data_IF_195205268931
#
_entry.id   IF_195205268931
#
_cell.length_a   1.000
_cell.length_b   1.000
_cell.length_c   1.000
_cell.angle_alpha   90.00
_cell.angle_beta   90.00
_cell.angle_gamma   90.00
#
_symmetry.space_group_name_H-M   'P 1'
#
loop_
_entity.id
_entity.type
_entity.pdbx_description
1 polymer ?
#
# COMPACT_ATOMS: atom_id res chain seq x y z
N UNK A 1 15.62 28.74 -14.21
CA UNK A 1 15.97 27.54 -15.42
C UNK A 1 13.87 27.48 -15.53
N UNK A 2 13.02 27.91 -16.71
CA UNK A 2 11.53 27.59 -16.55
C UNK A 2 11.21 26.58 -17.51
N UNK A 3 10.57 25.56 -16.74
CA UNK A 3 9.93 23.96 -17.17
C UNK A 3 8.56 24.70 -17.98
N UNK A 4 8.57 24.60 -18.92
CA UNK A 4 7.25 24.46 -20.34
C UNK A 4 5.98 24.72 -19.10
N UNK A 5 6.08 23.30 -17.45
CA UNK A 5 4.76 23.10 -16.42
C UNK A 5 5.27 22.64 -15.28
N UNK A 6 4.39 22.77 -14.42
CA UNK A 6 4.63 22.13 -13.09
C UNK A 6 3.67 20.58 -12.84
N UNK A 7 4.19 20.24 -11.89
CA UNK A 7 3.09 19.21 -11.56
C UNK A 7 1.94 18.69 -11.52
N UNK A 8 0.56 18.51 -12.04
CA UNK A 8 -0.44 18.79 -11.16
C UNK A 8 -1.19 18.90 -10.17
N UNK A 9 -1.80 19.22 -9.20
CA UNK A 9 -1.71 19.57 -7.80
C UNK A 9 -2.25 18.27 -7.45
N UNK A 10 -1.61 17.66 -6.40
CA UNK A 10 -2.39 16.63 -5.70
C UNK A 10 -1.59 15.27 -6.34
N UNK A 11 -0.32 15.21 -7.00
CA UNK A 11 0.58 14.18 -7.68
C UNK A 11 1.86 14.89 -6.69
N UNK A 12 2.82 14.11 -6.56
CA UNK A 12 4.26 14.13 -6.26
C UNK A 12 5.55 13.46 -7.12
N UNK A 13 6.35 13.64 -7.43
CA UNK A 13 7.61 13.16 -7.72
C UNK A 13 8.60 12.18 -6.87
N UNK A 14 8.44 11.13 -6.49
CA UNK A 14 9.13 10.23 -6.18
C UNK A 14 10.92 10.50 -5.94
N UNK A 15 11.82 10.71 -5.77
CA UNK A 15 13.30 10.77 -5.59
C UNK A 15 14.09 10.27 -5.57
N UNK A 16 15.22 9.58 -6.20
CA UNK A 16 16.00 8.13 -5.88
C UNK A 16 16.04 8.39 -4.42
N UNK A 17 16.00 8.93 -3.29
CA UNK A 17 16.28 8.67 -2.15
C UNK A 17 15.36 8.47 -1.61
N UNK A 18 14.13 8.62 -1.77
CA UNK A 18 12.67 8.73 -1.43
C UNK A 18 12.52 7.26 -1.91
N UNK A 19 13.04 6.54 -2.78
CA UNK A 19 12.35 5.43 -3.60
C UNK A 19 13.40 4.23 -3.26
N UNK A 20 14.25 4.42 -2.22
CA UNK A 20 14.58 3.28 -1.52
C UNK A 20 14.03 2.90 -0.17
N UNK A 21 13.28 3.55 0.51
CA UNK A 21 12.51 3.85 1.42
C UNK A 21 11.18 3.03 1.03
N UNK A 22 10.67 3.56 -0.48
CA UNK A 22 9.70 2.69 -0.69
C UNK A 22 9.80 1.73 -1.11
N UNK A 23 10.80 0.96 -1.64
CA UNK A 23 11.29 0.09 -2.02
C UNK A 23 11.70 -1.06 -0.67
N UNK A 24 12.72 -0.94 -0.05
CA UNK A 24 12.03 -0.80 1.72
C UNK A 24 10.92 -1.94 2.03
N UNK A 25 10.02 -1.18 1.96
CA UNK A 25 8.27 -1.30 2.37
C UNK A 25 7.99 -2.09 1.52
N UNK A 26 7.89 -1.94 0.01
CA UNK A 26 7.44 -3.30 -0.41
C UNK A 26 8.20 -4.46 -0.79
N UNK A 27 9.79 -4.22 -0.04
CA UNK A 27 10.33 -5.53 -0.05
C UNK A 27 9.56 -6.13 1.05
N UNK A 28 9.38 -5.55 1.97
CA UNK A 28 8.79 -6.01 3.54
C UNK A 28 7.33 -6.66 2.87
N UNK A 29 6.51 -6.06 2.47
CA UNK A 29 5.60 -6.60 1.97
C UNK A 29 5.90 -7.67 1.20
N UNK A 30 6.18 -7.72 0.30
CA UNK A 30 6.38 -8.84 -0.55
C UNK A 30 6.88 -10.09 0.09
N UNK A 31 8.00 -9.95 1.01
CA UNK A 31 8.54 -10.96 2.19
C UNK A 31 7.29 -11.81 2.93
N UNK A 32 6.72 -10.77 3.65
CA UNK A 32 4.97 -11.06 4.16
C UNK A 32 4.45 -11.93 3.45
N UNK A 33 4.16 -11.25 2.01
CA UNK A 33 2.97 -12.11 1.20
C UNK A 33 3.46 -13.56 0.95
N UNK A 34 4.75 -13.60 0.47
CA UNK A 34 5.38 -14.74 0.20
C UNK A 34 5.22 -15.92 1.47
N UNK A 35 5.22 -15.32 3.05
CA UNK A 35 5.41 -15.95 4.12
C UNK A 35 3.71 -16.60 4.49
N UNK A 36 2.68 -15.92 3.73
CA UNK A 36 1.28 -16.11 3.82
C UNK A 36 0.89 -16.78 2.59
N UNK A 37 1.67 -17.28 1.43
CA UNK A 37 1.63 -17.81 0.59
C UNK A 37 0.75 -16.89 -0.75
N UNK A 38 0.53 -16.05 -0.72
CA UNK A 38 0.22 -15.01 -1.27
C UNK A 38 0.61 -14.79 -2.85
N UNK A 39 -0.09 -14.67 -3.76
CA UNK A 39 0.48 -14.93 -5.23
C UNK A 39 -0.11 -12.93 -5.97
N UNK A 40 1.25 -12.65 -6.71
CA UNK A 40 1.03 -11.56 -6.99
C UNK A 40 -0.15 -11.17 -8.20
N UNK A 41 -1.09 -10.17 -7.81
CA UNK A 41 -1.81 -10.37 -9.66
C UNK A 41 -1.50 -8.82 -10.23
N UNK A 42 -1.44 -8.24 -11.22
CA UNK A 42 -1.64 -7.11 -11.83
C UNK A 42 -2.49 -6.63 -13.21
N UNK A 43 -3.33 -5.60 -12.91
CA UNK A 43 -4.42 -5.07 -13.65
C UNK A 43 -4.30 -3.61 -14.43
N UNK A 44 -5.06 -3.66 -15.23
CA UNK A 44 -5.01 -2.19 -16.05
C UNK A 44 -4.93 -0.91 -14.90
N UNK A 45 -4.36 0.03 -15.15
CA UNK A 45 -4.52 1.20 -14.58
C UNK A 45 -5.97 2.17 -14.51
N UNK A 46 -6.74 2.08 -15.87
CA UNK A 46 -8.19 2.37 -16.29
C UNK A 46 -8.53 1.19 -16.64
N UNK A 47 -10.28 1.00 -16.20
CA UNK A 47 -11.08 0.21 -16.23
C UNK A 47 -12.31 1.54 -17.27
N UNK A 48 -13.41 0.08 -17.67
CA UNK A 48 -14.67 0.77 -17.83
C UNK A 48 -15.62 1.24 -16.29
N UNK A 49 -16.03 2.49 -16.85
CA UNK A 49 -16.42 3.24 -15.45
C UNK A 49 -17.81 2.13 -14.56
N UNK A 50 -18.34 1.35 -15.81
CA UNK A 50 -19.47 0.57 -15.29
C UNK A 50 -19.04 -0.20 -13.95
N UNK A 51 -17.62 -0.89 -13.80
CA UNK A 51 -16.82 -1.43 -13.18
C UNK A 51 -17.07 -0.98 -11.98
N UNK A 52 -16.65 0.43 -11.49
CA UNK A 52 -16.71 1.24 -10.31
C UNK A 52 -17.94 1.27 -9.92
N UNK A 53 -19.00 1.92 -10.92
CA UNK A 53 -20.01 2.68 -10.33
C UNK A 53 -21.19 1.43 -9.91
N UNK A 54 -20.79 0.04 -10.57
CA UNK A 54 -21.59 -0.99 -9.80
C UNK A 54 -20.15 -1.37 -8.62
N UNK A 55 -19.45 -1.91 -8.19
CA UNK A 55 -18.53 -2.65 -7.83
C UNK A 55 -18.64 -1.51 -6.52
N UNK A 56 -18.11 0.20 -6.04
CA UNK A 56 -17.87 0.76 -5.48
C UNK A 56 -19.43 1.47 -4.22
N UNK A 57 -20.08 1.52 -5.49
CA UNK A 57 -21.46 1.66 -5.07
C UNK A 57 -21.70 3.53 -5.37
N UNK A 58 -23.07 3.47 -6.66
CA UNK A 58 -23.50 4.82 -6.69
C UNK A 58 -23.71 6.10 -5.54
N UNK A 59 -23.97 5.53 -4.33
CA UNK A 59 -24.21 6.33 -3.19
C UNK A 59 -23.14 6.92 -2.57
N UNK A 60 -22.19 6.57 -3.03
CA UNK A 60 -19.90 6.93 -2.70
C UNK A 60 -19.61 8.31 -2.69
N UNK A 61 -18.83 9.02 -1.81
CA UNK A 61 -18.15 10.07 -2.16
C UNK A 61 -17.34 9.68 -3.60
N UNK A 62 -16.77 8.56 -3.53
CA UNK A 62 -15.52 7.94 -4.97
C UNK A 62 -16.47 8.32 -5.48
N UNK A 63 -17.42 7.61 -6.19
CA UNK A 63 -18.17 7.13 -7.29
C UNK A 63 -19.03 8.36 -7.60
N UNK A 64 -19.57 9.81 -7.11
CA UNK A 64 -20.20 10.65 -7.01
C UNK A 64 -19.18 11.59 -7.41
N UNK A 65 -17.80 11.65 -6.82
CA UNK A 65 -17.37 12.88 -6.70
C UNK A 65 -15.84 12.82 -7.18
N UNK A 66 -15.44 11.34 -7.04
CA UNK A 66 -13.72 11.17 -7.04
C UNK A 66 -13.29 10.91 -8.25
N UNK A 67 -13.71 10.26 -9.10
CA UNK A 67 -13.21 9.41 -9.93
C UNK A 67 -12.75 10.25 -10.86
N UNK A 68 -11.58 9.75 -11.52
CA UNK A 68 -11.18 10.19 -13.02
C UNK A 68 -11.69 9.50 -14.37
N UNK A 69 -12.76 9.98 -14.39
CA UNK A 69 -13.60 9.39 -15.77
C UNK A 69 -13.43 10.36 -17.18
N UNK A 70 -13.07 9.80 -18.26
CA UNK A 70 -12.97 10.40 -19.51
C UNK A 70 -13.44 9.34 -20.75
N UNK A 71 -13.39 9.92 -21.66
CA UNK A 71 -13.77 9.32 -22.75
C UNK A 71 -12.69 9.07 -23.64
N UNK A 72 -12.45 7.62 -24.33
CA UNK A 72 -10.86 7.09 -24.74
C UNK A 72 -11.62 7.64 -26.47
N UNK A 73 -10.52 7.80 -27.44
CA UNK A 73 -10.76 7.80 -28.87
C UNK A 73 -11.77 7.55 -29.72
N UNK A 74 -12.31 6.22 -28.80
CA UNK A 74 -13.35 5.00 -29.47
C UNK A 74 -14.45 5.40 -28.59
N UNK A 75 -14.54 6.96 -27.87
CA UNK A 75 -15.74 7.32 -27.29
C UNK A 75 -16.55 6.22 -25.82
N UNK A 76 -15.70 5.29 -25.52
CA UNK A 76 -15.90 4.76 -24.69
C UNK A 76 -15.75 5.24 -23.36
N UNK A 77 -16.46 5.67 -22.30
CA UNK A 77 -16.40 5.85 -21.20
C UNK A 77 -15.42 4.73 -20.24
N UNK A 78 -13.60 5.15 -19.66
CA UNK A 78 -13.17 4.59 -18.80
C UNK A 78 -12.72 5.38 -17.64
N UNK A 79 -12.26 4.71 -16.71
CA UNK A 79 -11.79 5.64 -15.69
C UNK A 79 -10.49 5.31 -15.54
N UNK A 80 -9.68 6.19 -14.22
CA UNK A 80 -8.81 5.57 -13.52
C UNK A 80 -9.03 5.02 -12.32
N UNK A 81 -7.99 3.59 -11.88
CA UNK A 81 -9.38 3.01 -10.72
C UNK A 81 -8.50 4.09 -9.42
N UNK A 82 -9.55 3.85 -8.87
CA UNK A 82 -9.75 4.55 -7.55
C UNK A 82 -9.25 3.82 -6.66
N UNK A 83 -9.80 2.21 -6.45
CA UNK A 83 -9.35 1.24 -5.70
C UNK A 83 -8.59 0.44 -6.32
N UNK A 84 -8.35 -1.12 -5.91
CA UNK A 84 -8.12 -2.05 -6.02
C UNK A 84 -8.98 -3.46 -6.28
N UNK A 85 -9.52 -3.53 -5.39
CA UNK A 85 -10.34 -4.50 -5.24
C UNK A 85 -11.62 -4.76 -6.55
N UNK A 86 -12.40 -3.75 -6.67
CA UNK A 86 -13.19 -4.25 -7.68
C UNK A 86 -12.34 -4.78 -9.11
N UNK A 87 -11.13 -3.87 -9.29
CA UNK A 87 -10.27 -4.55 -10.48
C UNK A 87 -9.87 -6.08 -10.37
N UNK A 88 -9.52 -6.49 -8.72
CA UNK A 88 -9.16 -8.10 -9.01
C UNK A 88 -10.42 -8.92 -9.06
N UNK A 89 -11.60 -8.38 -8.89
CA UNK A 89 -12.69 -9.14 -8.80
C UNK A 89 -12.83 -9.46 -9.94
N UNK A 90 -13.08 -8.53 -11.05
CA UNK A 90 -13.29 -8.49 -12.13
C UNK A 90 -12.15 -9.23 -12.85
N UNK A 91 -10.91 -9.16 -12.63
CA UNK A 91 -9.55 -10.31 -13.20
C UNK A 91 -9.99 -11.69 -12.66
N UNK A 92 -10.35 -12.07 -11.63
CA UNK A 92 -10.86 -13.63 -11.24
C UNK A 92 -11.65 -13.98 -11.83
N UNK A 93 -12.91 -13.09 -12.38
CA UNK A 93 -13.59 -13.58 -12.93
C UNK A 93 -14.08 -13.75 -14.40
N UNK A 94 -12.85 -12.66 -14.66
CA UNK A 94 -12.82 -12.89 -16.48
C UNK A 94 -11.81 -13.96 -16.63
N UNK A 95 -11.06 -13.87 -16.06
CA UNK A 95 -10.03 -14.99 -15.86
C UNK A 95 -10.40 -16.56 -15.92
N UNK A 96 -11.82 -16.91 -14.86
CA UNK A 96 -12.06 -18.15 -15.10
C UNK A 96 -11.37 -18.86 -13.36
N UNK A 97 -10.46 -17.48 -12.85
CA UNK A 97 -9.42 -18.05 -11.27
C UNK A 97 -10.39 -18.69 -10.26
N UNK A 98 -12.00 -18.46 -9.82
CA UNK A 98 -12.71 -18.70 -9.12
C UNK A 98 -13.27 -20.28 -9.15
N UNK A 99 -12.49 -20.68 -10.64
CA UNK A 99 -13.01 -22.00 -10.92
C UNK A 99 -11.85 -23.20 -10.51
N UNK A 100 -10.52 -22.57 -10.21
CA UNK A 100 -9.38 -23.05 -9.79
C UNK A 100 -9.58 -23.72 -8.64
N UNK A 101 -8.56 -24.22 -7.86
CA UNK A 101 -8.54 -24.34 -6.42
C UNK A 101 -8.70 -23.73 -5.38
N UNK A 102 -9.49 -23.46 -4.65
CA UNK A 102 -9.85 -22.45 -3.81
C UNK A 102 -9.09 -23.00 -1.95
N UNK A 103 -8.26 -21.78 -1.19
CA UNK A 103 -9.18 -20.44 -1.89
C UNK A 103 -8.48 -20.20 -2.32
N UNK A 104 -8.59 -18.50 -3.38
CA UNK A 104 -7.64 -17.70 -4.04
C UNK A 104 -7.10 -16.61 -3.34
N UNK A 105 -6.17 -16.74 -2.75
CA UNK A 105 -5.23 -15.75 -2.24
C UNK A 105 -4.09 -14.95 -3.17
N UNK A 106 -4.36 -13.98 -3.18
CA UNK A 106 -3.89 -12.58 -4.37
C UNK A 106 -3.51 -11.29 -3.39
N UNK A 107 -2.90 -10.87 -4.14
CA UNK A 107 -2.09 -9.11 -3.60
C UNK A 107 -1.84 -8.52 -4.60
N UNK A 108 -1.81 -7.07 -4.19
CA UNK A 108 -1.61 -6.04 -5.56
C UNK A 108 -0.16 -5.13 -4.88
N UNK A 109 0.43 -4.40 -5.76
CA UNK A 109 1.10 -2.89 -5.53
C UNK A 109 0.62 -2.27 -6.76
N UNK A 110 -0.46 -1.28 -6.69
CA UNK A 110 -0.77 -0.30 -7.43
C UNK A 110 -0.75 0.84 -7.29
N UNK A 111 -0.75 1.89 -8.54
CA UNK A 111 -1.17 3.06 -8.25
C UNK A 111 -2.89 3.25 -8.04
N UNK A 112 -3.50 4.41 -7.51
CA UNK A 112 -4.78 4.87 -7.65
C UNK A 112 -4.93 6.66 -7.15
N UNK A 113 -6.52 6.40 -7.86
CA UNK A 113 -6.20 7.80 -8.33
C UNK A 113 -7.87 8.08 -7.61
N UNK A 114 -7.61 9.53 -7.26
CA UNK A 114 -9.43 9.64 -6.23
C UNK A 114 -9.02 11.40 -6.11
N UNK A 115 -10.00 12.41 -6.74
CA UNK A 115 -10.18 14.06 -6.57
C UNK A 115 -10.16 14.43 -5.65
N UNK A 116 -10.02 13.66 -4.66
CA UNK A 116 -9.65 14.44 -3.08
C UNK A 116 -9.23 15.56 -2.96
N UNK A 117 -9.90 16.34 -1.81
CA UNK A 117 -8.71 17.35 -1.65
C UNK A 117 -7.53 17.17 -0.82
N UNK A 118 -6.20 17.64 -1.47
CA UNK A 118 -4.94 16.73 -0.89
C UNK A 118 -4.47 17.38 -0.04
N UNK A 119 -4.22 16.47 0.52
CA UNK A 119 -3.91 16.36 2.40
C UNK A 119 -2.75 15.38 2.90
N UNK A 120 -1.69 15.76 4.49
CA UNK A 120 -0.70 14.48 4.70
C UNK A 120 -1.75 13.31 4.32
N UNK A 121 -0.75 12.86 3.37
CA UNK A 121 -1.03 11.16 3.37
C UNK A 121 -2.27 10.73 2.50
N UNK A 122 -2.85 11.72 1.73
CA UNK A 122 -4.05 11.86 0.57
C UNK A 122 -3.40 12.42 -0.77
N UNK A 123 -2.99 11.81 -1.47
CA UNK A 123 -2.66 12.54 -2.99
C UNK A 123 -3.57 11.90 -3.69
N UNK A 124 -4.04 12.72 -4.93
CA UNK A 124 -4.86 12.37 -6.06
C UNK A 124 -4.40 11.14 -6.65
N UNK A 125 -3.26 10.87 -7.32
CA UNK A 125 -2.55 9.89 -6.95
C UNK A 125 -1.63 9.55 -6.13
N UNK A 126 -1.97 8.47 -5.25
CA UNK A 126 -1.22 7.45 -4.33
C UNK A 126 -1.46 6.13 -4.41
N UNK A 127 -0.50 5.27 -3.62
CA UNK A 127 0.09 3.88 -4.11
C UNK A 127 -0.51 3.02 -2.65
N UNK A 128 -1.47 1.88 -3.77
CA UNK A 128 -1.75 0.52 -2.20
C UNK A 128 -1.44 -0.35 -2.61
N UNK A 129 -1.09 -1.04 -1.30
CA UNK A 129 -0.57 -2.24 -0.88
C UNK A 129 -2.20 -3.41 -1.01
N UNK A 130 -2.35 -4.22 -1.36
CA UNK A 130 -4.03 -5.01 -0.89
C UNK A 130 -3.61 -6.10 -1.14
N UNK A 131 -4.57 -6.93 -0.30
CA UNK A 131 -4.66 -8.46 -0.23
C UNK A 131 -6.34 -8.69 -0.53
N UNK A 132 -6.36 -10.20 -1.20
CA UNK A 132 -7.62 -10.16 -1.77
C UNK A 132 -7.76 -11.57 -1.14
N UNK A 133 -8.96 -12.30 -0.48
CA UNK A 133 -9.16 -13.90 -0.93
C UNK A 133 -10.59 -14.63 -1.25
N UNK A 134 -10.66 -14.74 -2.50
CA UNK A 134 -11.62 -15.47 -2.53
C UNK A 134 -11.90 -17.14 -2.60
N UNK A 135 -13.42 -16.99 -2.15
CA UNK A 135 -13.81 -18.71 -2.03
C UNK A 135 -13.98 -19.10 -0.44
N UNK A 136 -13.14 -18.06 0.14
CA UNK A 136 -13.32 -18.09 1.52
C UNK A 136 -14.24 -17.87 2.44
N UNK A 137 -14.99 -18.37 3.24
CA UNK A 137 -16.14 -18.45 4.12
C UNK A 137 -16.61 -18.09 5.12
N UNK A 138 -14.54 -19.18 5.70
CA UNK A 138 -14.51 -19.48 7.42
C UNK A 138 -14.23 -18.11 8.13
N UNK A 139 -14.36 -17.88 9.46
CA UNK A 139 -14.05 -16.53 9.64
C UNK A 139 -12.40 -16.77 10.08
N UNK A 140 -11.71 -18.04 9.99
CA UNK A 140 -10.48 -17.84 9.27
C UNK A 140 -9.67 -17.11 8.73
N UNK A 141 -10.43 -16.80 7.39
CA UNK A 141 -9.68 -16.42 6.54
C UNK A 141 -10.01 -14.42 7.33
N UNK A 142 -10.90 -14.28 7.67
CA UNK A 142 -10.60 -13.02 8.58
C UNK A 142 -9.39 -12.80 9.48
N UNK A 143 -9.69 -13.63 10.14
CA UNK A 143 -8.40 -13.58 11.03
C UNK A 143 -6.74 -13.44 10.56
N UNK A 144 -6.67 -14.53 9.40
CA UNK A 144 -6.03 -14.69 8.65
C UNK A 144 -5.15 -13.62 7.99
N UNK A 145 -5.84 -12.59 7.60
CA UNK A 145 -6.08 -11.45 6.15
C UNK A 145 -5.41 -10.32 7.74
N UNK A 146 -6.34 -10.12 8.70
CA UNK A 146 -5.69 -9.30 10.07
C UNK A 146 -4.44 -9.64 10.40
N UNK A 147 -4.16 -10.84 10.37
CA UNK A 147 -2.58 -11.43 11.22
C UNK A 147 -1.66 -10.80 9.99
N UNK A 148 -2.19 -10.81 8.38
CA UNK A 148 -1.09 -10.92 7.60
C UNK A 148 -0.90 -9.01 7.56
N UNK A 149 -1.97 -8.28 8.25
CA UNK A 149 -1.79 -6.61 7.95
C UNK A 149 -0.92 -6.63 9.11
N UNK A 150 -1.33 -7.30 10.43
CA UNK A 150 -0.23 -7.02 11.28
C UNK A 150 0.99 -7.34 11.76
N UNK A 151 1.18 -8.63 10.79
CA UNK A 151 2.19 -9.12 10.61
C UNK A 151 3.84 -8.32 9.84
N UNK A 152 2.96 -7.85 8.63
CA UNK A 152 3.65 -6.47 7.95
C UNK A 152 3.63 -5.10 8.77
N UNK A 153 3.54 -4.87 9.69
CA UNK A 153 3.87 -3.50 10.96
C UNK A 153 4.65 -4.39 11.55
N UNK A 154 4.26 -5.03 11.96
CA UNK A 154 5.87 -5.71 12.88
C UNK A 154 7.15 -5.74 12.26
N UNK A 155 7.07 -6.36 11.23
CA UNK A 155 7.67 -6.55 10.42
C UNK A 155 8.73 -4.67 10.04
N UNK A 156 7.69 -4.36 9.62
CA UNK A 156 8.10 -2.59 9.22
C UNK A 156 8.43 -1.66 10.80
N UNK A 157 8.41 -2.72 11.52
CA UNK A 157 9.00 -2.26 13.19
C UNK A 157 7.74 -1.18 13.61
N UNK A 158 6.27 -0.79 13.13
CA UNK A 158 5.59 0.28 13.18
C UNK A 158 4.93 -0.16 14.74
N UNK A 159 4.68 0.93 15.65
CA UNK A 159 4.08 0.76 16.97
C UNK A 159 3.02 1.70 17.22
N UNK A 160 2.35 1.28 18.25
CA UNK A 160 1.02 2.26 18.61
C UNK A 160 -0.04 2.19 17.62
N UNK A 161 -0.52 1.07 17.11
CA UNK A 161 -1.42 0.80 15.95
C UNK A 161 -2.22 0.01 17.32
N UNK A 162 -3.40 0.19 17.05
CA UNK A 162 -4.47 -0.09 17.49
C UNK A 162 -5.26 -0.76 16.47
N UNK A 163 -5.68 -2.47 16.40
CA UNK A 163 -6.79 -2.90 15.84
C UNK A 163 -8.38 -2.44 15.84
N UNK A 164 -9.17 -1.96 15.33
CA UNK A 164 -10.72 -1.50 15.93
C UNK A 164 -11.33 -2.89 14.89
N UNK A 165 -12.49 -3.94 15.36
CA UNK A 165 -13.22 -4.37 13.95
C UNK A 165 -14.64 -4.49 14.63
N UNK A 166 -15.69 -5.13 13.49
CA UNK A 166 -16.67 -5.14 13.71
C UNK A 166 -17.44 -5.75 13.01
N UNK A 167 -18.90 -5.84 13.20
CA UNK A 167 -19.19 -6.92 12.10
C UNK A 167 -20.79 -5.60 11.37
N UNK A 168 -20.84 -5.52 10.27
CA UNK A 168 -21.80 -4.72 9.75
C UNK A 168 -22.80 -6.01 9.02
N UNK A 169 -22.47 -7.04 9.27
CA UNK A 169 -23.86 -8.08 9.36
C UNK A 169 -24.11 -8.26 7.56
N UNK A 170 -24.86 -9.11 6.99
CA UNK A 170 -25.28 -9.59 5.72
C UNK A 170 -26.90 -8.82 5.64
N UNK A 171 -26.70 -8.41 4.43
CA UNK A 171 -28.09 -7.59 3.43
C UNK A 171 -29.04 -7.28 4.15
N UNK A 172 -29.84 -8.87 5.09
CA UNK A 172 -30.84 -8.99 5.63
C UNK A 172 -30.56 -7.97 7.04
N UNK A 173 -29.57 -8.22 7.65
CA UNK A 173 -29.26 -7.51 8.96
C UNK A 173 -29.19 -5.74 8.84
N UNK A 174 -28.60 -5.59 7.39
CA UNK A 174 -28.75 -4.12 7.19
C UNK A 174 -29.69 -3.45 6.65
N UNK A 175 -30.54 -4.38 6.24
CA UNK A 175 -31.79 -3.62 5.77
C UNK A 175 -32.91 -2.92 6.96
N UNK A 176 -32.47 -4.08 8.21
CA UNK A 176 -33.41 -4.02 9.84
C UNK A 176 -32.61 -2.87 10.39
N UNK A 177 -31.41 -3.02 10.27
CA UNK A 177 -30.95 -2.17 10.74
C UNK A 177 -31.23 -0.34 9.81
N UNK A 178 -31.04 -0.43 8.87
CA UNK A 178 -31.29 0.84 8.25
C UNK A 178 -32.64 1.72 8.50
N UNK A 179 -33.60 1.01 8.97
CA UNK A 179 -34.80 1.25 9.42
C UNK A 179 -34.72 2.40 10.78
N UNK A 180 -34.08 0.91 11.51
CA UNK A 180 -34.15 1.41 12.47
C UNK A 180 -32.70 2.64 12.74
N UNK A 181 -32.01 3.11 12.20
CA UNK A 181 -31.12 4.49 12.18
C UNK A 181 -32.12 5.45 11.54
N UNK A 182 -32.85 5.11 10.34
CA UNK A 182 -33.95 5.91 9.46
C UNK A 182 -34.53 6.88 10.79
N UNK A 183 -35.44 5.62 11.54
CA UNK A 183 -36.32 6.01 12.74
C UNK A 183 -35.37 7.01 13.60
N UNK A 184 -34.17 6.57 14.36
CA UNK A 184 -33.86 7.30 15.31
C UNK A 184 -33.46 8.91 14.37
N UNK A 185 -32.50 9.14 13.12
CA UNK A 185 -32.10 10.22 12.63
C UNK A 185 -33.02 10.82 12.25
N UNK A 186 -34.72 10.38 11.69
CA UNK A 186 -35.56 11.07 11.52
C UNK A 186 -36.24 12.19 12.70
N UNK A 187 -35.77 12.13 14.03
CA UNK A 187 -36.27 12.59 14.76
C UNK A 187 -35.02 13.76 14.98
N UNK A 188 -33.63 14.12 14.69
CA UNK A 188 -33.14 15.15 14.38
C UNK A 188 -32.72 15.55 13.31
N UNK A 189 -33.92 15.38 12.14
CA UNK A 189 -33.67 15.97 10.94
C UNK A 189 -33.12 17.40 10.59
N UNK A 190 -34.22 18.36 11.31
CA UNK A 190 -33.95 19.80 11.48
C UNK A 190 -31.97 20.04 12.02
N UNK A 191 -31.17 19.25 12.79
CA UNK A 191 -30.14 19.36 13.48
C UNK A 191 -28.97 19.03 12.67
N UNK A 192 -29.04 17.82 11.76
CA UNK A 192 -28.56 17.00 10.96
C UNK A 192 -27.81 18.02 9.80
N UNK A 193 -26.73 17.94 9.52
CA UNK A 193 -25.91 18.69 8.25
C UNK A 193 -26.82 18.46 7.06
N UNK A 194 -26.66 19.22 6.10
CA UNK A 194 -27.04 18.96 4.70
C UNK A 194 -26.91 17.83 3.99
N UNK A 195 -25.44 17.66 4.28
CA UNK A 195 -25.00 16.21 3.58
C UNK A 195 -25.83 14.93 4.24
N UNK A 196 -26.24 14.84 5.51
CA UNK A 196 -26.54 14.26 6.12
C UNK A 196 -28.05 13.65 6.21
N UNK A 197 -28.91 15.23 5.79
CA UNK A 197 -30.45 15.05 5.56
C UNK A 197 -30.25 14.10 4.29
N UNK A 198 -29.72 14.51 3.23
CA UNK A 198 -29.60 13.81 2.10
C UNK A 198 -29.04 12.28 1.99
N UNK A 199 -28.14 11.62 2.90
CA UNK A 199 -27.67 10.58 3.57
C UNK A 199 -29.01 9.28 4.44
N UNK A 200 -29.48 10.19 4.73
CA UNK A 200 -30.45 9.61 5.49
C UNK A 200 -32.07 9.17 5.22
N UNK A 201 -32.04 9.44 3.71
CA UNK A 201 -32.78 8.86 2.87
C UNK A 201 -31.98 7.56 2.10
N UNK A 202 -31.21 7.75 1.08
CA UNK A 202 -30.28 7.12 0.81
C UNK A 202 -29.18 5.74 1.26
N UNK A 203 -28.53 5.93 2.40
CA UNK A 203 -27.52 5.76 3.29
C UNK A 203 -27.18 5.94 4.33
N UNK A 204 -28.25 5.65 5.69
CA UNK A 204 -28.46 6.64 6.83
C UNK A 204 -26.67 5.96 7.80
N UNK A 205 -26.04 4.96 7.54
CA UNK A 205 -24.80 4.43 7.64
C UNK A 205 -23.60 6.00 7.78
N UNK A 206 -23.63 6.08 6.85
CA UNK A 206 -23.21 7.40 6.30
C UNK A 206 -23.46 8.31 7.10
N UNK A 207 -23.96 8.43 7.58
CA UNK A 207 -24.07 9.66 9.32
C UNK A 207 -23.21 9.22 10.41
N UNK A 208 -23.10 8.00 10.66
CA UNK A 208 -22.21 7.84 11.68
C UNK A 208 -20.40 7.92 11.64
N UNK A 209 -19.98 8.15 10.62
CA UNK A 209 -19.28 8.44 10.15
C UNK A 209 -18.83 10.18 9.59
N UNK A 210 -20.56 11.10 10.04
CA UNK A 210 -20.10 11.94 9.63
C UNK A 210 -19.14 13.08 10.50
N UNK A 211 -18.43 13.89 10.35
CA UNK A 211 -17.24 14.72 10.86
C UNK A 211 -17.90 16.03 11.32
N UNK A 212 -19.08 16.54 11.13
CA UNK A 212 -20.07 17.84 11.89
C UNK A 212 -20.37 17.37 13.20
N UNK A 213 -19.52 17.97 14.12
CA UNK A 213 -19.75 17.90 15.46
C UNK A 213 -20.82 17.74 16.04
N UNK A 214 -22.41 18.38 15.51
CA UNK A 214 -23.59 18.13 15.96
C UNK A 214 -23.66 16.50 15.66
N UNK A 215 -23.66 15.98 14.43
CA UNK A 215 -24.25 14.95 13.52
C UNK A 215 -23.43 13.73 14.38
N UNK A 216 -22.15 13.87 14.74
CA UNK A 216 -21.31 12.86 15.61
C UNK A 216 -21.83 13.08 17.10
N UNK A 217 -22.09 14.08 17.59
CA UNK A 217 -23.07 13.88 18.95
C UNK A 217 -24.34 13.06 18.85
N UNK A 218 -24.92 13.35 17.88
CA UNK A 218 -26.07 12.75 17.67
C UNK A 218 -25.64 10.89 17.23
N UNK A 219 -25.03 11.15 16.70
CA UNK A 219 -24.30 9.25 16.36
C UNK A 219 -23.55 8.72 17.11
N UNK A 220 -23.70 9.16 18.58
CA UNK A 220 -22.79 8.46 19.68
C UNK A 220 -24.11 7.51 20.54
N UNK A 221 -25.81 8.28 20.20
CA UNK A 221 -26.24 7.83 20.73
C UNK A 221 -27.27 6.86 19.83
N UNK A 222 -26.73 6.52 18.47
CA UNK A 222 -27.39 5.68 17.47
C UNK A 222 -27.06 4.50 17.87
N UNK A 223 -28.33 3.46 17.12
CA UNK A 223 -28.59 1.86 18.03
C UNK A 223 -26.94 1.76 17.24
N UNK A 224 -26.86 0.38 17.61
CA UNK A 224 -25.47 -0.03 17.04
C UNK A 224 -25.69 -1.46 16.22
N UNK A 225 -25.21 -1.21 15.47
CA UNK A 225 -25.72 -2.35 14.15
C UNK A 225 -25.14 -4.48 14.82
N UNK A 226 -24.40 -4.25 16.01
CA UNK A 226 -23.98 -5.48 16.50
C UNK A 226 -25.47 -5.91 17.04
N UNK A 227 -26.13 -5.31 17.65
CA UNK A 227 -27.87 -5.54 17.85
C UNK A 227 -28.60 -5.99 17.06
N UNK A 228 -28.05 -5.88 15.56
CA UNK A 228 -28.95 -5.90 14.66
C UNK A 228 -29.08 -7.30 13.78
N UNK A 229 -27.47 -7.59 14.05
CA UNK A 229 -27.04 -9.03 13.56
C UNK A 229 -27.48 -10.28 13.36
N UNK A 230 -27.78 -10.95 12.31
CA UNK A 230 -28.23 -12.23 12.70
C UNK A 230 -27.56 -13.47 13.40
N UNK A 231 -28.08 -14.79 13.78
CA UNK A 231 -27.14 -15.19 14.37
C UNK A 231 -25.71 -16.10 13.54
N UNK A 232 -26.38 -16.11 12.49
CA UNK A 232 -24.58 -17.08 11.75
C UNK A 232 -23.90 -15.48 11.51
N UNK A 233 -24.57 -14.23 11.09
CA UNK A 233 -22.98 -13.20 11.14
C UNK A 233 -22.81 -13.01 12.65
N UNK A 234 -23.49 -13.27 14.04
CA UNK A 234 -23.08 -13.28 15.14
C UNK A 234 -21.89 -14.71 15.32
N UNK A 235 -22.57 -15.72 15.22
CA UNK A 235 -21.19 -16.93 15.39
C UNK A 235 -19.80 -16.73 14.37
N UNK A 236 -20.33 -16.22 12.87
CA UNK A 236 -18.94 -15.90 12.27
C UNK A 236 -18.11 -14.65 13.05
N UNK A 237 -18.87 -13.62 13.54
CA UNK A 237 -17.91 -12.77 13.94
C UNK A 237 -17.36 -12.62 15.46
N UNK A 238 -17.91 -13.81 16.34
CA UNK A 238 -17.73 -14.63 17.44
C UNK A 238 -16.43 -15.40 17.32
N UNK A 239 -16.25 -16.47 15.98
CA UNK A 239 -15.15 -16.75 15.75
C UNK A 239 -14.06 -16.25 14.80
N UNK A 240 -14.20 -14.85 14.48
CA UNK A 240 -13.10 -14.14 14.23
C UNK A 240 -12.52 -13.59 15.43
N UNK A 241 -13.56 -13.20 16.66
CA UNK A 241 -12.54 -13.02 17.85
C UNK A 241 -12.06 -13.68 18.24
N UNK A 242 -12.33 -14.87 18.57
CA UNK A 242 -11.52 -16.12 19.41
C UNK A 242 -10.25 -16.92 18.54
N UNK A 243 -10.59 -16.21 16.85
CA UNK A 243 -9.05 -16.79 16.09
C UNK A 243 -7.92 -15.69 16.47
N UNK A 244 -8.34 -14.48 16.85
CA UNK A 244 -7.57 -13.34 17.23
C UNK A 244 -7.29 -13.07 18.64
N UNK A 245 -8.01 -14.06 19.32
CA UNK A 245 -7.55 -14.23 20.61
C UNK A 245 -6.80 -15.10 20.58
N UNK A 246 -6.73 -16.36 19.86
CA UNK A 246 -5.57 -17.69 20.07
C UNK A 246 -4.47 -16.91 19.57
N UNK A 247 -4.40 -16.24 18.24
CA UNK A 247 -3.31 -15.59 17.55
C UNK A 247 -2.56 -14.48 18.56
N UNK A 248 -3.06 -13.82 19.44
CA UNK A 248 -2.75 -13.20 20.50
C UNK A 248 -2.59 -11.79 19.95
N UNK A 249 -3.59 -11.11 18.95
CA UNK A 249 -3.93 -9.79 18.65
C UNK A 249 -4.89 -9.67 19.20
N UNK A 250 -4.37 -8.34 19.65
CA UNK A 250 -5.39 -7.26 20.80
C UNK A 250 -6.60 -6.10 19.37
N UNK A 251 -7.59 -6.20 19.80
CA UNK A 251 -8.22 -5.40 19.32
C UNK A 251 -9.51 -5.26 20.30
N UNK A 252 -10.03 -3.95 19.62
CA UNK A 252 -11.29 -3.22 20.12
C UNK A 252 -12.78 -3.25 19.09
N UNK A 253 -13.21 -4.09 19.82
CA UNK A 253 -15.07 -3.60 19.36
C UNK A 253 -15.41 -2.08 18.75
N UNK A 254 -15.27 -1.72 17.56
CA UNK A 254 -16.10 -0.51 17.34
C UNK A 254 -17.15 -0.41 16.43
N UNK A 255 -18.57 -0.04 17.19
CA UNK A 255 -20.18 -0.54 16.09
C UNK A 255 -19.78 0.85 15.16
N UNK A 256 -19.17 2.05 15.01
CA UNK A 256 -19.25 2.63 14.51
C UNK A 256 -18.41 2.45 13.21
N UNK A 257 -17.54 1.72 13.30
CA UNK A 257 -16.91 1.56 12.09
C UNK A 257 -17.89 1.37 10.67
N UNK A 258 -17.61 2.08 9.92
CA UNK A 258 -18.73 2.24 8.64
C UNK A 258 -17.73 2.24 7.40
N UNK A 259 -17.64 1.31 6.37
CA UNK A 259 -16.49 2.04 5.33
C UNK A 259 -16.66 2.43 4.31
N UNK A 260 -15.99 2.74 3.62
CA UNK A 260 -16.00 4.29 2.73
C UNK A 260 -16.90 3.56 1.25
N UNK A 261 -17.02 2.26 1.40
CA UNK A 261 -17.60 1.39 -0.16
C UNK A 261 -18.72 0.51 0.37
N UNK A 262 -19.77 0.65 -0.65
CA UNK A 262 -20.88 0.04 -0.19
C UNK A 262 -21.03 -1.11 -0.51
N UNK A 263 -19.93 -2.30 -0.94
CA UNK A 263 -19.87 -3.58 -1.15
C UNK A 263 -19.61 -4.36 -0.09
N UNK A 264 -19.08 -3.56 1.57
CA UNK A 264 -18.66 -4.99 2.25
C UNK A 264 -20.02 -5.41 3.10
N UNK A 265 -19.74 -6.54 3.87
CA UNK A 265 -20.78 -7.07 4.53
C UNK A 265 -19.82 -7.90 5.44
N UNK A 266 -20.46 -8.82 6.55
CA UNK A 266 -19.74 -9.50 7.76
C UNK A 266 -18.39 -8.48 8.78
N UNK A 267 -17.90 -9.03 8.47
CA UNK A 267 -16.55 -8.04 9.34
C UNK A 267 -15.92 -7.08 8.65
N UNK A 268 -15.76 -6.13 9.23
CA UNK A 268 -14.62 -4.92 8.58
C UNK A 268 -13.50 -4.59 9.67
N UNK A 269 -12.26 -3.99 9.20
CA UNK A 269 -11.45 -3.80 10.87
C UNK A 269 -10.86 -2.94 10.06
N UNK A 270 -10.05 -1.82 11.01
CA UNK A 270 -8.84 -1.04 10.76
C UNK A 270 -8.19 -0.90 11.52
N UNK A 271 -7.16 -0.54 10.90
CA UNK A 271 -5.54 -0.61 12.08
C UNK A 271 -5.34 1.68 12.10
N UNK A 272 -5.34 1.56 13.18
CA UNK A 272 -5.76 3.35 13.73
C UNK A 272 -4.18 3.32 14.27
N UNK A 273 -3.88 4.54 13.64
CA UNK A 273 -2.60 5.16 14.57
C UNK A 273 -2.63 6.88 14.53
N UNK A 274 -2.88 7.17 15.83
CA UNK A 274 -3.08 8.87 16.84
C UNK A 274 -1.93 9.75 16.32
N UNK A 275 -0.37 9.13 15.30
CA UNK A 275 0.59 9.74 15.10
C UNK A 275 0.33 10.47 13.81
N UNK A 276 -0.66 10.55 12.94
CA UNK A 276 -0.46 11.03 11.75
C UNK A 276 -1.55 11.63 11.18
N UNK A 277 -2.15 12.11 12.19
CA UNK A 277 -3.14 13.64 11.95
C UNK A 277 -4.84 12.79 12.00
N UNK A 278 -5.20 13.88 12.01
CA UNK A 278 -7.33 13.77 12.39
C UNK A 278 -7.70 12.89 11.34
N UNK A 279 -6.97 11.83 10.72
CA UNK A 279 -7.57 10.28 9.91
C UNK A 279 -6.30 9.19 10.51
N UNK A 280 -6.90 8.35 11.52
CA UNK A 280 -5.72 7.49 12.21
C UNK A 280 -5.46 6.61 11.57
N UNK A 281 -6.76 6.09 10.56
CA UNK A 281 -6.54 4.85 9.52
C UNK A 281 -5.82 4.35 8.89
N UNK A 282 -4.70 3.40 8.90
CA UNK A 282 -3.57 3.02 8.19
C UNK A 282 -3.55 2.32 7.04
N UNK A 283 -4.60 0.99 7.46
CA UNK A 283 -4.82 -0.14 6.85
C UNK A 283 -6.49 -0.32 7.47
N UNK A 284 -7.35 -0.79 5.97
CA UNK A 284 -8.22 -0.96 6.58
C UNK A 284 -9.20 -2.18 5.41
N UNK A 285 -9.58 -2.87 6.29
CA UNK A 285 -10.66 -3.84 5.34
C UNK A 285 -12.03 -4.44 5.52
N UNK A 286 -12.00 -5.94 4.99
CA UNK A 286 -13.56 -6.18 5.45
C UNK A 286 -13.59 -7.33 4.80
N UNK A 287 -14.69 -7.96 5.34
CA UNK A 287 -15.27 -9.20 3.68
C UNK A 287 -16.40 -8.69 2.64
N UNK A 288 -16.82 -8.64 1.96
CA UNK A 288 -17.26 -8.26 0.70
C UNK A 288 -18.13 -9.41 0.08
N UNK A 289 -18.73 -10.44 0.42
CA UNK A 289 -18.79 -11.96 -0.30
C UNK A 289 -20.20 -11.24 -1.71
N UNK A 290 -20.86 -10.11 -1.38
CA UNK A 290 -22.02 -9.88 -2.65
C UNK A 290 -21.32 -9.25 -3.74
N UNK A 291 -19.54 -8.95 -4.11
CA UNK A 291 -19.14 -7.99 -4.82
C UNK A 291 -18.90 -8.94 -5.90
N UNK A 292 -18.72 -10.37 -6.15
CA UNK A 292 -18.39 -10.94 -7.31
C UNK A 292 -19.56 -11.20 -8.18
N UNK A 293 -20.96 -11.42 -7.40
CA UNK A 293 -22.16 -10.89 -8.07
C UNK A 293 -22.54 -10.07 -8.70
N UNK A 294 -22.35 -8.66 -7.85
CA UNK A 294 -22.85 -7.44 -8.72
C UNK A 294 -22.15 -7.28 -9.81
N UNK A 295 -20.58 -7.56 -10.20
CA UNK A 295 -19.82 -7.66 -11.08
C UNK A 295 -19.81 -8.62 -12.21
N UNK A 296 -20.17 -10.02 -12.05
CA UNK A 296 -20.49 -11.14 -12.99
C UNK A 296 -21.10 -12.25 -12.46
N UNK A 297 -21.86 -12.03 -11.57
CA UNK A 297 -23.27 -13.06 -11.26
C UNK A 297 -22.78 -14.23 -10.78
N UNK A 298 -21.68 -14.40 -10.79
CA UNK A 298 -20.42 -15.31 -9.52
C UNK A 298 -21.07 -15.21 -8.46
N UNK A 299 -21.57 -16.35 -7.32
CA UNK A 299 -21.70 -15.91 -5.46
C UNK A 299 -20.20 -16.37 -5.23
N UNK A 300 -19.30 -15.61 -4.98
CA UNK A 300 -17.86 -16.05 -4.57
C UNK A 300 -17.35 -15.32 -3.18
N UNK A 301 -17.43 -15.60 -1.59
CA UNK A 301 -17.21 -15.43 -0.78
C UNK A 301 -15.60 -14.48 -0.82
N UNK A 302 -15.36 -13.28 -0.28
CA UNK A 302 -14.41 -11.91 -0.89
C UNK A 302 -14.13 -11.42 0.77
N UNK A 303 -12.63 -11.02 0.84
CA UNK A 303 -12.44 -10.78 1.93
C UNK A 303 -11.26 -9.93 1.69
N UNK A 304 -11.00 -8.36 1.94
CA UNK A 304 -9.39 -8.19 1.79
C UNK A 304 -8.90 -7.11 2.64
N UNK A 305 -8.08 -6.25 2.35
CA UNK A 305 -7.73 -5.25 2.82
C UNK A 305 -6.81 -4.28 1.77
N UNK A 306 -6.61 -3.07 1.87
CA UNK A 306 -5.39 -2.32 1.51
C UNK A 306 -5.10 -1.26 2.63
N UNK A 307 -3.94 -1.04 1.84
CA UNK A 307 -3.02 -0.40 3.07
C UNK A 307 -2.58 1.06 1.62
N UNK A 308 -1.99 2.07 2.03
CA UNK A 308 -1.88 3.70 1.58
C UNK A 308 0.35 3.25 1.76
N UNK A 309 0.37 3.15 0.83
CA UNK A 309 2.05 3.43 1.22
C UNK A 309 2.37 5.14 1.76
N UNK A 310 2.10 5.80 0.93
CA UNK A 310 2.36 6.82 1.77
C UNK A 310 2.06 7.29 3.02
N UNK A 311 1.04 6.84 3.63
CA UNK A 311 0.79 6.58 5.06
C UNK A 311 1.44 5.57 5.86
N UNK A 312 1.89 4.84 5.64
CA UNK A 312 3.04 4.05 6.11
C UNK A 312 4.22 4.64 6.26
N UNK A 313 4.83 5.63 5.12
CA UNK A 313 5.87 6.26 4.88
C UNK A 313 5.88 7.33 6.14
N UNK A 314 4.92 7.83 5.93
CA UNK A 314 4.93 8.81 6.87
C UNK A 314 4.24 8.36 8.67
N UNK A 315 4.00 7.76 8.84
CA UNK A 315 4.05 6.54 10.00
C UNK A 315 5.50 6.32 10.62
N UNK A 316 6.42 5.51 9.46
CA UNK A 316 7.49 5.19 10.45
C UNK A 316 8.53 6.14 10.25
N UNK A 317 8.29 7.66 9.65
CA UNK A 317 8.90 8.76 9.75
C UNK A 317 8.56 9.45 11.03
N UNK A 318 7.25 9.60 11.44
CA UNK A 318 7.05 9.75 12.44
C UNK A 318 7.53 9.31 13.90
N UNK A 319 7.38 7.99 14.14
CA UNK A 319 8.15 7.15 14.48
C UNK A 319 9.34 7.26 14.88
N UNK A 320 10.10 7.89 13.65
CA UNK A 320 11.82 8.17 13.72
C UNK A 320 12.12 6.38 13.45
N UNK A 321 11.78 5.93 12.71
CA UNK A 321 11.94 4.34 12.21
C UNK A 321 12.72 4.60 11.04
N UNK A 322 14.09 4.03 10.87
CA UNK A 322 15.18 3.36 9.98
C UNK A 322 14.73 3.25 9.13
N UNK A 323 15.24 3.13 7.70
CA UNK A 323 14.75 2.19 6.78
C UNK A 323 15.87 1.60 6.70
N UNK A 324 16.59 0.50 6.51
CA UNK A 324 17.34 -0.61 6.35
C UNK A 324 17.78 -0.40 4.56
N UNK A 325 17.96 0.51 4.52
CA UNK A 325 18.57 1.01 2.84
C UNK A 325 20.40 0.53 2.47
N UNK A 326 20.11 -0.47 1.85
CA UNK A 326 21.53 -0.44 1.30
C UNK A 326 22.23 0.28 0.64
N UNK A 327 23.94 0.06 0.86
CA UNK A 327 24.48 1.41 0.34
C UNK A 327 24.49 1.57 -1.23
N UNK A 328 24.77 2.65 -1.59
CA UNK A 328 24.26 3.37 -2.87
C UNK A 328 25.38 2.58 -4.01
N UNK A 329 26.50 2.21 -3.66
CA UNK A 329 27.56 1.68 -4.69
C UNK A 329 28.66 0.63 -3.95
N UNK A 330 28.82 -1.09 -4.61
CA UNK A 330 29.44 -1.45 -3.58
C UNK A 330 31.15 -0.77 -3.64
N UNK A 331 31.52 -0.21 -5.40
CA UNK A 331 32.60 -0.45 -5.39
C UNK A 331 32.59 1.27 -6.24
N UNK A 332 33.81 1.68 -6.33
CA UNK A 332 33.80 2.95 -7.28
C UNK A 332 35.85 3.08 -7.70
N UNK A 333 35.72 2.87 -9.02
CA UNK A 333 37.10 3.16 -9.57
C UNK A 333 37.45 3.93 -9.90
N UNK A 334 38.03 5.00 -9.12
CA UNK A 334 38.61 5.77 -9.70
C UNK A 334 39.78 5.50 -10.59
N UNK A 335 40.30 6.75 -11.44
CA UNK A 335 41.60 6.28 -12.32
C UNK A 335 41.91 7.63 -12.48
N UNK A 336 43.66 7.69 -12.96
CA UNK A 336 44.89 8.74 -13.66
C UNK A 336 45.28 7.98 -14.90
N UNK A 337 45.12 8.75 -15.56
CA UNK A 337 45.37 8.66 -17.17
C UNK A 337 44.42 7.55 -18.22
N UNK A 338 44.84 7.89 -19.17
CA UNK A 338 43.73 6.95 -20.45
C UNK A 338 43.83 5.01 -19.72
N UNK A 339 45.48 4.54 -19.58
CA UNK A 339 45.15 3.12 -18.81
C UNK A 339 44.75 3.21 -18.34
N UNK A 340 44.97 3.74 -16.80
CA UNK A 340 44.02 3.91 -15.80
C UNK A 340 42.37 3.65 -15.92
N UNK A 341 42.15 4.94 -17.11
CA UNK A 341 40.85 4.52 -17.63
C UNK A 341 39.81 3.72 -17.97
N UNK A 342 40.47 3.15 -18.92
CA UNK A 342 40.48 1.60 -19.52
C UNK A 342 40.16 0.71 -18.97
N UNK A 343 40.92 0.46 -17.65
CA UNK A 343 40.95 -0.72 -16.66
C UNK A 343 39.72 -0.34 -15.45
N UNK A 344 39.77 0.77 -15.34
CA UNK A 344 38.62 1.67 -14.43
C UNK A 344 37.13 0.69 -15.15
N UNK A 345 36.75 1.10 -16.76
CA UNK A 345 35.84 0.99 -17.51
C UNK A 345 35.50 -0.21 -17.32
N UNK A 346 36.44 -1.31 -17.83
CA UNK A 346 36.57 -2.77 -17.78
C UNK A 346 36.23 -3.21 -16.70
N UNK A 347 37.19 -3.23 -15.46
CA UNK A 347 36.55 -3.42 -14.13
C UNK A 347 35.28 -2.88 -13.55
N UNK A 348 34.69 -2.05 -14.05
CA UNK A 348 33.53 -1.64 -13.55
C UNK A 348 32.45 -2.25 -14.22
N UNK A 349 32.49 -2.90 -15.41
CA UNK A 349 31.40 -3.71 -16.21
C UNK A 349 31.18 -5.15 -15.71
N UNK A 350 32.61 -5.68 -15.39
CA UNK A 350 32.58 -7.18 -15.24
C UNK A 350 32.07 -7.27 -13.91
N UNK A 351 32.25 -6.22 -12.83
CA UNK A 351 31.32 -6.41 -11.89
C UNK A 351 30.24 -6.06 -11.60
N UNK A 352 29.91 -4.88 -12.72
CA UNK A 352 27.90 -4.93 -12.89
C UNK A 352 27.75 -6.34 -13.30
N UNK A 353 28.15 -6.86 -14.37
CA UNK A 353 27.88 -8.32 -15.16
C UNK A 353 27.75 -9.43 -13.84
N UNK A 354 28.13 -9.52 -12.73
CA UNK A 354 28.16 -10.29 -11.75
C UNK A 354 27.24 -9.75 -10.58
N UNK A 355 26.26 -8.69 -10.74
CA UNK A 355 25.34 -7.99 -9.66
C UNK A 355 25.64 -7.25 -9.12
N UNK A 356 26.88 -6.67 -8.58
CA UNK A 356 27.67 -5.29 -7.88
C UNK A 356 27.20 -4.23 -8.58
N UNK A 357 26.96 -2.93 -7.74
CA UNK A 357 26.79 -1.95 -7.65
C UNK A 357 28.18 -1.19 -7.97
N UNK A 358 28.52 -1.20 -9.16
CA UNK A 358 29.83 -0.72 -9.55
C UNK A 358 30.35 0.83 -10.02
N UNK A 359 30.99 1.97 -10.03
CA UNK A 359 31.08 2.66 -10.62
C UNK A 359 32.13 3.67 -10.76
N UNK A 360 32.10 3.89 -12.11
CA UNK A 360 33.86 4.86 -12.50
C UNK A 360 33.18 6.21 -12.95
N UNK A 361 34.13 7.30 -13.00
CA UNK A 361 33.98 8.56 -13.63
C UNK A 361 33.68 8.37 -15.27
N UNK A 362 32.81 9.24 -15.37
CA UNK A 362 32.37 9.69 -16.57
C UNK A 362 32.26 10.69 -17.51
N UNK A 363 32.60 11.53 -16.77
CA UNK A 363 32.06 13.14 -16.84
C UNK A 363 34.09 14.08 -17.21
N UNK A 364 34.76 13.22 -16.93
CA UNK A 364 36.21 13.59 -17.05
C UNK A 364 36.84 14.10 -15.87
N UNK A 365 36.79 14.36 -14.41
CA UNK A 365 36.68 14.50 -13.55
C UNK A 365 38.65 14.41 -13.29
N UNK A 366 39.03 15.27 -12.59
CA UNK A 366 40.20 14.91 -11.84
C UNK A 366 39.86 14.15 -10.09
N UNK A 367 41.10 13.12 -9.80
CA UNK A 367 40.90 12.29 -9.20
C UNK A 367 40.20 13.18 -7.90
N UNK A 368 40.52 14.34 -7.19
CA UNK A 368 40.07 14.95 -6.19
C UNK A 368 38.58 14.90 -6.47
N UNK A 369 37.95 15.28 -7.47
CA UNK A 369 36.82 15.40 -7.85
C UNK A 369 36.07 13.93 -7.96
N UNK A 370 36.84 12.85 -8.14
CA UNK A 370 36.38 11.12 -8.67
C UNK A 370 35.94 11.02 -7.01
N UNK A 371 37.11 11.27 -6.25
CA UNK A 371 36.82 10.69 -4.62
C UNK A 371 36.00 11.30 -3.70
N UNK A 372 35.79 12.59 -4.45
CA UNK A 372 34.67 13.41 -3.58
C UNK A 372 33.22 13.13 -4.38
N UNK A 373 32.98 12.51 -5.15
CA UNK A 373 32.16 11.96 -6.13
C UNK A 373 31.69 10.31 -5.62
N UNK A 374 32.87 9.77 -5.24
CA UNK A 374 32.03 8.32 -4.54
C UNK A 374 32.38 8.22 -3.26
N UNK A 375 32.37 9.69 -2.45
CA UNK A 375 31.87 9.44 -1.29
C UNK A 375 30.33 9.93 -1.21
N UNK A 376 30.18 11.26 -2.01
CA UNK A 376 28.72 11.42 -2.29
C UNK A 376 27.58 10.39 -2.58
N UNK A 377 27.78 9.29 -3.00
CA UNK A 377 27.57 8.29 -3.85
C UNK A 377 27.68 6.93 -2.84
N UNK A 378 28.00 7.29 -1.57
CA UNK A 378 28.48 6.35 -0.23
C UNK A 378 28.64 5.29 -1.06
N UNK A 379 29.95 5.12 -1.65
CA UNK A 379 30.45 3.77 -2.20
C UNK A 379 30.95 3.48 -1.12
N UNK A 380 31.09 1.95 -0.80
CA UNK A 380 31.42 1.15 0.07
C UNK A 380 33.04 1.27 -0.18
N UNK A 381 33.35 0.85 -1.31
CA UNK A 381 34.91 0.82 -1.59
C UNK A 381 35.61 1.89 -2.97
N UNK A 382 36.34 1.66 -2.74
CA UNK A 382 36.72 2.28 -3.47
C UNK A 382 38.57 2.01 -3.90
N UNK A 383 38.82 1.81 -5.53
CA UNK A 383 40.21 1.21 -5.85
C UNK A 383 40.55 2.69 -6.98
N UNK A 384 41.58 2.92 -6.79
CA UNK A 384 42.67 3.84 -7.78
C UNK A 384 43.36 3.14 -8.76
N UNK A 385 42.91 3.62 -10.49
CA UNK A 385 43.84 2.55 -11.00
C UNK A 385 44.43 3.90 -11.84
N UNK A 386 45.90 3.60 -11.85
CA UNK A 386 46.79 4.36 -12.74
C UNK A 386 47.33 3.80 -13.23
N UNK A 387 48.55 3.87 -14.39
CA UNK A 387 49.49 3.32 -15.04
C UNK A 387 50.25 2.11 -14.35
N UNK A 388 50.78 2.48 -13.06
CA UNK A 388 51.54 1.76 -12.51
C UNK A 388 50.57 0.51 -11.50
N UNK A 389 49.86 0.62 -11.82
CA UNK A 389 49.22 -0.19 -11.08
C UNK A 389 48.03 -0.96 -11.97
N UNK A 390 47.51 -0.99 -13.19
CA UNK A 390 47.76 -1.28 -14.59
C UNK A 390 48.72 -2.42 -14.83
N UNK A 391 50.04 -1.72 -14.94
CA UNK A 391 51.34 -2.37 -14.92
C UNK A 391 51.76 -3.49 -14.21
N UNK A 392 51.39 -3.18 -12.86
CA UNK A 392 51.66 -3.87 -11.80
C UNK A 392 50.61 -4.90 -11.45
N UNK A 393 49.63 -5.04 -12.27
CA UNK A 393 48.17 -5.73 -12.21
C UNK A 393 47.61 -6.35 -10.67
N UNK A 394 48.20 -4.62 -9.93
CA UNK A 394 48.22 -4.72 -7.84
C UNK A 394 47.37 -3.65 -8.02
N UNK A 395 46.00 -3.20 -7.32
CA UNK A 395 45.55 -2.22 -6.55
C UNK A 395 45.56 -2.14 -5.31
N UNK A 396 45.11 -1.01 -4.57
CA UNK A 396 44.45 -0.84 -3.37
C UNK A 396 43.20 -0.71 -2.97
N UNK A 397 42.44 -1.47 -2.54
CA UNK A 397 40.91 -1.49 -2.34
C UNK A 397 40.85 -0.65 -0.74
N UNK A 398 40.21 0.10 -0.79
CA UNK A 398 39.97 1.37 0.32
C UNK A 398 38.39 0.44 1.06
N UNK A 399 38.36 0.53 2.01
CA UNK A 399 36.90 0.76 2.81
C UNK A 399 37.15 1.61 2.85
N UNK A 400 35.89 2.76 2.49
CA UNK A 400 35.56 4.08 2.71
C UNK A 400 34.92 4.21 4.06
N UNK A 401 34.32 3.17 5.33
CA UNK A 401 33.75 3.08 6.06
C UNK A 401 34.82 3.10 7.26
N UNK A 402 35.46 1.98 7.13
CA UNK A 402 36.66 2.34 7.75
C UNK A 402 37.62 2.81 7.98
N UNK A 403 38.53 2.94 6.74
CA UNK A 403 39.56 3.78 6.13
C UNK A 403 40.65 2.78 5.78
N UNK A 404 40.71 1.45 6.01
CA UNK A 404 41.25 0.31 5.96
C UNK A 404 41.10 0.04 4.48
N UNK A 405 43.06 -0.32 4.22
CA UNK A 405 43.17 -0.28 2.78
C UNK A 405 44.20 -1.85 2.74
N UNK A 406 43.56 -2.21 1.30
CA UNK A 406 44.21 -3.78 1.40
C UNK A 406 44.83 -3.76 0.21
N UNK A 407 46.04 -4.62 0.13
CA UNK A 407 46.39 -4.51 -1.23
C UNK A 407 45.99 -5.56 -2.09
N UNK A 408 45.36 -5.63 -3.32
CA UNK A 408 45.06 -7.01 -3.37
C UNK A 408 45.34 -6.96 -5.47
N UNK A 409 45.30 -8.33 -5.87
CA UNK A 409 45.33 -8.51 -7.48
C UNK A 409 43.92 -8.09 -7.80
N UNK A 410 44.00 -7.66 -9.33
CA UNK A 410 43.11 -6.76 -9.64
C UNK A 410 41.95 -7.84 -10.35
N UNK A 411 42.15 -9.31 -10.51
CA UNK A 411 41.46 -9.94 -10.94
C UNK A 411 40.81 -10.66 -9.56
N UNK A 412 41.61 -10.35 -8.56
CA UNK A 412 40.77 -10.97 -6.99
C UNK A 412 39.75 -9.64 -6.67
N UNK A 413 39.71 -8.59 -7.20
CA UNK A 413 38.90 -7.62 -6.88
C UNK A 413 37.17 -8.64 -6.34
N UNK A 414 36.96 -9.48 -7.62
CA UNK A 414 35.99 -10.12 -7.43
C UNK A 414 35.69 -10.53 -6.45
N UNK A 415 36.68 -11.89 -6.07
CA UNK A 415 36.15 -12.72 -4.82
C UNK A 415 36.19 -12.12 -3.65
N UNK A 416 36.96 -10.99 -3.20
CA UNK A 416 37.00 -10.00 -2.43
C UNK A 416 35.77 -9.63 -1.76
N UNK A 417 34.89 -9.18 -3.23
CA UNK A 417 33.61 -8.45 -3.12
C UNK A 417 31.99 -9.80 -2.51
N UNK A 418 32.83 -10.84 -2.54
CA UNK A 418 31.85 -11.93 -2.69
C UNK A 418 31.69 -12.35 -1.30
#
# INVERSE_FOLDING_TARGET
MKLITSLPRGTRDILPEECKKWQYIEDVIRKTAQSFNLNEVRFPTFEHRALFEHGVGDNTDVVQKEMYTFFDKGGREITLRPEGTSGVVRLVLENGLFAQSLPQKLYYLISCFRYEKPQAGRLREFHQFGIEFFGASDPSADAEIISCAKTIFDNLKIKNLSLEINSIGCKECREKYYNALREYFSSYSDDLCETCNSRLQKNPMRILDCKSQICSKIADNAPKILDYICDDCKNHFEGVKELLDIMNIKYTVNPHIVRGLDYYSGTVFEFVSNEIGAQGTVCGGGRYDGLSQIIGDQALAGIGFAMGLERILLLMEAQGIEFDTQPKSDIYFAYIGEKGKNEAIKQTLVLRRLGFSAETDIVGRGLKAQMKYADKINARYTVVLGDNEVEAQKAVIKDMQSGEKTEIEIEKIIEFLK
#
